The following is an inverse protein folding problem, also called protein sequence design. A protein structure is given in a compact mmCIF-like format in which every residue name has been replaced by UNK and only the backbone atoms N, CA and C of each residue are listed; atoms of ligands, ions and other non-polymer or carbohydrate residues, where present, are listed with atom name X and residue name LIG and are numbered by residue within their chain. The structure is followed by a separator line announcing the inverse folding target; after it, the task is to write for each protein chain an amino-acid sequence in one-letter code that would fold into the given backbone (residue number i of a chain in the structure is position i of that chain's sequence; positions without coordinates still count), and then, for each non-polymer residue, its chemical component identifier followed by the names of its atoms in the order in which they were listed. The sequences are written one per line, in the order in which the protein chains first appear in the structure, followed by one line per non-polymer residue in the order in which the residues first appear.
data_IF_833208683078
#
_entry.id   IF_833208683078
#
_cell.length_a   1.000
_cell.length_b   1.000
_cell.length_c   1.000
_cell.angle_alpha   90.00
_cell.angle_beta   90.00
_cell.angle_gamma   90.00
#
_symmetry.space_group_name_H-M   'P 1'
#
loop_
_entity.id
_entity.type
_entity.pdbx_description
1 polymer ?
#
# COMPACT_ATOMS: atom_id res chain seq x y z
N UNK A 1 8.53 13.03 18.23
CA UNK A 1 7.90 11.52 17.51
C UNK A 1 8.39 10.89 16.32
N UNK A 2 8.06 9.64 16.64
CA UNK A 2 9.03 8.96 15.04
C UNK A 2 8.26 8.96 13.92
N UNK A 3 8.75 9.16 12.91
CA UNK A 3 8.40 9.45 11.83
C UNK A 3 7.28 8.10 10.89
N UNK A 4 6.39 8.32 10.73
CA UNK A 4 5.63 7.67 10.33
C UNK A 4 5.38 6.81 8.71
N UNK A 5 5.42 6.21 8.76
CA UNK A 5 5.60 5.55 7.08
C UNK A 5 4.26 5.05 6.89
N UNK A 6 4.10 5.35 5.35
CA UNK A 6 2.51 4.94 4.90
C UNK A 6 2.66 4.57 3.49
N UNK A 7 2.47 2.67 3.27
CA UNK A 7 3.20 2.17 1.89
C UNK A 7 1.80 2.25 1.57
N UNK A 8 1.75 3.21 0.44
CA UNK A 8 0.98 3.31 -0.66
C UNK A 8 1.33 2.61 -2.25
N UNK A 9 0.02 1.46 -2.48
CA UNK A 9 0.56 1.03 -3.55
C UNK A 9 -0.95 -0.18 -3.73
N UNK A 10 -0.95 -0.57 -4.90
CA UNK A 10 -2.02 -1.71 -5.14
C UNK A 10 -1.87 -3.09 -4.88
N UNK A 11 -2.24 -4.08 -4.57
CA UNK A 11 -2.18 -5.71 -4.73
C UNK A 11 -1.36 -5.64 -5.60
N UNK A 12 -0.46 -6.81 -5.23
CA UNK A 12 0.46 -7.39 -6.27
C UNK A 12 1.72 -6.54 -6.93
N UNK A 13 1.96 -5.49 -5.94
CA UNK A 13 3.28 -4.36 -6.43
C UNK A 13 4.43 -4.25 -5.27
N UNK A 14 4.26 -5.33 -4.65
CA UNK A 14 5.57 -5.62 -3.70
C UNK A 14 5.36 -5.09 -2.38
N UNK A 15 4.15 -4.72 -1.92
CA UNK A 15 4.00 -4.15 -0.49
C UNK A 15 4.52 -4.89 0.35
N UNK A 16 4.09 -6.22 0.74
CA UNK A 16 4.38 -7.36 2.10
C UNK A 16 5.73 -7.24 1.56
N UNK A 17 6.08 -7.55 0.58
CA UNK A 17 8.08 -7.69 0.78
C UNK A 17 8.09 -6.30 1.05
N UNK A 18 8.23 -4.86 0.72
CA UNK A 18 8.56 -3.58 1.57
C UNK A 18 8.46 -3.83 2.83
N UNK A 19 6.88 -3.80 2.89
CA UNK A 19 6.61 -4.28 4.91
C UNK A 19 7.64 -5.27 5.60
N UNK A 20 8.18 -5.96 5.06
CA UNK A 20 9.40 -7.19 5.54
C UNK A 20 10.36 -6.66 5.57
N UNK A 21 10.77 -5.87 4.65
CA UNK A 21 12.22 -4.81 4.83
C UNK A 21 11.87 -4.05 5.66
N UNK A 22 11.06 -3.15 5.82
CA UNK A 22 10.69 -2.40 7.14
C UNK A 22 11.05 -2.94 8.32
N UNK A 23 10.26 -3.62 8.48
CA UNK A 23 10.21 -5.04 10.04
C UNK A 23 11.62 -5.46 9.83
N UNK A 24 12.72 -5.58 9.22
CA UNK A 24 14.16 -5.82 9.50
C UNK A 24 15.09 -4.64 9.67
N UNK A 25 14.21 -3.42 9.53
CA UNK A 25 14.85 -2.25 10.10
C UNK A 25 14.43 -2.02 11.07
N UNK A 26 13.80 -2.63 11.70
CA UNK A 26 12.73 -2.44 13.47
C UNK A 26 11.40 -1.45 13.31
N UNK A 27 11.38 -1.39 11.62
CA UNK A 27 10.07 -0.83 11.99
C UNK A 27 8.84 -1.12 12.76
N UNK A 28 7.98 -0.85 13.42
CA UNK A 28 6.63 -1.75 14.14
C UNK A 28 5.46 -1.28 13.32
N UNK A 29 4.88 -2.34 12.44
CA UNK A 29 4.23 -2.48 11.31
C UNK A 29 2.51 -2.34 12.30
N UNK A 30 1.86 -1.72 11.95
CA UNK A 30 0.47 -2.08 11.67
C UNK A 30 -0.19 -2.88 11.43
N UNK A 31 -0.74 -4.11 11.83
CA UNK A 31 -1.02 -5.90 11.08
C UNK A 31 -2.86 -5.76 12.04
N UNK A 32 -3.34 -4.67 12.51
CA UNK A 32 -4.83 -5.00 12.87
C UNK A 32 -6.00 -4.81 11.79
N UNK A 33 -7.05 -5.42 11.53
CA UNK A 33 -7.61 -4.97 10.82
C UNK A 33 -8.16 -3.54 11.11
N UNK A 34 -8.83 -2.62 9.87
CA UNK A 34 -9.29 -1.73 9.87
C UNK A 34 -10.95 -1.65 8.87
N UNK A 35 -11.61 -1.43 9.92
CA UNK A 35 -13.09 -1.40 9.44
C UNK A 35 -13.24 -0.17 8.73
N UNK A 36 -13.19 -0.06 7.15
CA UNK A 36 -13.46 1.22 6.17
C UNK A 36 -14.89 2.28 7.08
N UNK A 37 -15.61 1.55 7.20
CA UNK A 37 -16.79 2.38 8.05
C UNK A 37 -16.74 2.54 9.06
N UNK A 38 -15.26 2.53 9.99
CA UNK A 38 -15.29 3.13 11.00
C UNK A 38 -14.72 4.42 11.83
N UNK A 39 -15.06 5.47 10.93
CA UNK A 39 -15.05 7.21 10.90
C UNK A 39 -13.85 6.83 11.36
N UNK A 40 -12.48 5.63 11.15
CA UNK A 40 -11.31 5.85 11.55
C UNK A 40 -10.20 7.12 11.01
N UNK A 41 -10.93 7.77 9.19
CA UNK A 41 -10.40 8.49 9.11
C UNK A 41 -10.79 10.01 9.12
N UNK A 42 -11.58 10.26 9.60
CA UNK A 42 -12.33 11.22 9.86
C UNK A 42 -11.44 12.33 10.84
N UNK A 43 -11.18 13.22 9.74
CA UNK A 43 -10.47 14.73 10.55
C UNK A 43 -11.07 15.17 12.03
N UNK A 44 -11.72 15.35 12.39
CA UNK A 44 -12.14 15.22 13.49
C UNK A 44 -11.74 14.35 14.83
N UNK A 45 -10.84 13.09 14.50
CA UNK A 45 -10.89 11.54 15.32
C UNK A 45 -9.33 12.45 15.86
N UNK A 46 -9.52 12.70 17.34
CA UNK A 46 -8.05 12.88 17.83
C UNK A 46 -7.70 11.60 18.83
N UNK A 47 -8.61 10.50 18.22
CA UNK A 47 -8.09 9.29 18.86
C UNK A 47 -7.16 8.77 18.05
N UNK A 48 -6.65 8.85 16.78
CA UNK A 48 -6.22 8.59 15.87
C UNK A 48 -4.89 8.74 16.17
N UNK A 49 -3.86 9.59 16.40
CA UNK A 49 -3.22 9.88 17.16
C UNK A 49 -2.39 9.35 17.75
N UNK A 50 -3.05 8.80 18.97
CA UNK A 50 -2.97 7.88 20.33
C UNK A 50 -2.92 6.66 20.04
N UNK A 51 -3.78 5.61 18.99
CA UNK A 51 -4.02 4.65 18.61
C UNK A 51 -3.06 4.37 17.53
N UNK A 52 -2.60 5.21 16.46
CA UNK A 52 -1.42 5.07 15.93
C UNK A 52 0.22 4.90 16.30
N UNK A 53 0.17 6.13 17.50
CA UNK A 53 1.45 6.38 18.32
C UNK A 53 2.55 5.41 18.12
N UNK A 54 2.40 3.78 18.86
CA UNK A 54 3.20 2.79 18.65
C UNK A 54 3.73 2.08 17.62
N UNK A 55 3.10 2.54 16.49
CA UNK A 55 3.13 2.19 15.30
C UNK A 55 4.54 2.92 14.35
N UNK A 56 4.95 2.39 13.31
CA UNK A 56 5.75 3.00 12.65
C UNK A 56 5.41 3.04 10.67
N UNK A 57 4.69 1.72 10.93
CA UNK A 57 4.46 1.96 9.58
C UNK A 57 2.92 1.10 8.70
N UNK A 58 1.98 1.58 8.29
CA UNK A 58 1.06 1.73 7.78
C UNK A 58 1.04 0.98 6.13
N UNK A 59 0.19 0.03 5.73
CA UNK A 59 0.22 -0.74 4.72
C UNK A 59 -0.96 -1.65 4.13
N UNK A 60 -1.21 -1.02 3.11
CA UNK A 60 -2.00 -1.93 2.02
C UNK A 60 -3.56 -1.09 2.15
N UNK A 61 -4.88 -1.81 2.05
CA UNK A 61 -6.52 -1.00 2.67
C UNK A 61 -6.28 -1.24 3.95
N UNK A 62 -7.22 -0.45 4.63
CA UNK A 62 -7.92 0.93 4.16
C UNK A 62 -6.47 2.35 3.70
N UNK A 63 -5.69 2.42 4.37
CA UNK A 63 -4.56 3.15 4.65
C UNK A 63 -3.75 3.82 3.19
N UNK A 64 -3.77 2.99 2.09
CA UNK A 64 -3.47 2.68 0.40
C UNK A 64 -4.67 4.42 0.16
N UNK A 65 -5.61 4.16 0.28
CA UNK A 65 -6.72 4.68 -0.15
C UNK A 65 -6.89 6.25 0.90
N UNK A 66 -6.29 6.08 2.09
CA UNK A 66 -6.50 7.77 2.74
C UNK A 66 -5.12 8.03 3.35
N UNK A 67 -4.24 7.87 2.64
CA UNK A 67 -3.13 8.27 2.64
C UNK A 67 -2.79 10.05 3.16
N UNK A 68 -4.09 10.81 2.32
CA UNK A 68 -4.32 12.18 2.53
C UNK A 68 -4.33 12.52 3.98
N UNK A 69 -5.71 11.92 4.32
CA UNK A 69 -5.71 12.08 5.67
C UNK A 69 -4.76 11.72 6.88
N UNK A 70 -4.21 10.79 6.42
CA UNK A 70 -3.00 9.98 7.33
C UNK A 70 -1.77 11.40 7.18
N UNK A 71 -1.23 12.25 6.23
CA UNK A 71 -0.74 12.99 5.72
C UNK A 71 -1.32 13.85 6.78
N UNK A 72 -2.65 14.46 6.79
CA UNK A 72 -3.16 15.55 7.42
C UNK A 72 -2.72 15.49 9.33
N UNK A 73 -3.00 14.30 9.49
CA UNK A 73 -3.15 13.82 10.80
C UNK A 73 -1.21 13.84 11.61
N UNK A 74 -0.39 13.65 10.44
CA UNK A 74 1.39 13.40 11.10
C UNK A 74 1.66 14.54 10.40
N UNK A 75 1.58 14.99 9.33
CA UNK A 75 2.18 16.14 8.83
C UNK A 75 3.63 15.91 8.31
N UNK A 76 4.74 16.66 8.75
CA UNK A 76 5.88 16.75 8.72
C UNK A 76 6.55 15.72 8.84
N UNK A 77 5.75 14.58 9.77
CA UNK A 77 6.35 13.18 10.23
C UNK A 77 5.84 12.17 9.41
N UNK A 78 5.26 12.02 8.55
CA UNK A 78 4.66 11.18 7.12
C UNK A 78 5.64 10.94 6.15
N UNK A 79 6.14 9.63 6.18
CA UNK A 79 7.03 9.22 4.80
C UNK A 79 6.54 8.82 3.73
N UNK A 80 6.10 9.07 2.77
CA UNK A 80 5.42 8.06 1.81
C UNK A 80 6.38 6.75 0.65
N UNK A 81 5.64 5.86 0.90
CA UNK A 81 6.89 4.53 0.01
C UNK A 81 5.37 4.40 -1.00
N UNK A 82 5.42 4.85 -2.16
CA UNK A 82 4.30 4.42 -3.27
C UNK A 82 5.68 2.99 -3.92
N UNK A 83 4.61 2.23 -4.15
CA UNK A 83 5.30 0.62 -4.64
C UNK A 83 4.47 0.21 -6.28
N UNK A 84 5.01 0.68 -7.01
CA UNK A 84 4.42 0.20 -8.30
C UNK A 84 5.18 -0.89 -9.00
N UNK A 85 4.33 -1.16 -10.31
CA UNK A 85 4.72 -2.32 -11.01
C UNK A 85 4.52 -2.04 -12.47
N UNK A 86 4.87 -2.22 -13.70
CA UNK A 86 4.23 -2.36 -15.11
C UNK A 86 2.84 -2.83 -14.87
N UNK A 87 2.15 -1.40 -15.57
CA UNK A 87 0.74 -1.96 -15.38
C UNK A 87 -0.14 -3.31 -16.16
N UNK A 88 0.24 -3.99 -17.09
CA UNK A 88 0.32 -5.02 -18.33
C UNK A 88 0.94 -6.49 -16.92
N UNK A 89 1.88 -6.23 -15.97
CA UNK A 89 2.48 -6.86 -15.53
C UNK A 89 1.38 -6.86 -14.38
N UNK A 90 1.56 -5.77 -13.78
CA UNK A 90 0.37 -5.35 -12.30
C UNK A 90 -0.80 -6.68 -12.60
N UNK A 91 -1.63 -6.30 -13.70
CA UNK A 91 -2.53 -6.70 -13.90
C UNK A 91 -2.84 -8.31 -14.36
N UNK A 92 -1.44 -8.84 -15.12
CA UNK A 92 -1.32 -10.82 -15.10
C UNK A 92 -1.10 -10.97 -13.79
N UNK A 93 -0.50 -10.20 -13.14
CA UNK A 93 -0.27 -10.78 -11.50
C UNK A 93 -1.79 -10.82 -10.82
N UNK A 94 -2.43 -9.73 -10.93
CA UNK A 94 -4.25 -9.68 -10.35
C UNK A 94 -4.51 -11.07 -10.69
N UNK A 95 -4.66 -11.14 -12.15
CA UNK A 95 -5.57 -12.41 -12.48
C UNK A 95 -5.09 -13.88 -12.02
N UNK A 96 -3.51 -13.83 -12.21
CA UNK A 96 -3.20 -15.01 -11.57
C UNK A 96 -2.93 -15.43 -10.36
N UNK A 97 -2.96 -13.99 -9.15
CA UNK A 97 -2.93 -14.79 -7.95
C UNK A 97 -4.37 -15.31 -7.69
N UNK A 98 -5.40 -15.61 -7.69
CA UNK A 98 -6.49 -16.28 -7.74
C UNK A 98 -7.78 -16.08 -9.08
N UNK A 99 -7.70 -16.73 -9.38
CA UNK A 99 -9.11 -17.25 -10.56
C UNK A 99 -10.61 -16.49 -10.60
N UNK A 100 -11.03 -17.12 -9.00
CA UNK A 100 -11.89 -16.77 -8.17
C UNK A 100 -12.55 -15.54 -7.48
N UNK A 101 -11.10 -15.14 -6.81
CA UNK A 101 -11.06 -13.95 -5.93
C UNK A 101 -10.71 -12.85 -6.13
N UNK A 102 -10.02 -12.34 -7.64
CA UNK A 102 -9.49 -11.74 -8.41
C UNK A 102 -10.30 -10.51 -9.26
N UNK A 103 -11.61 -10.78 -9.54
CA UNK A 103 -12.87 -10.18 -9.78
C UNK A 103 -13.19 -8.97 -8.48
N UNK A 104 -13.36 -9.69 -7.13
CA UNK A 104 -13.67 -9.18 -5.69
C UNK A 104 -12.65 -8.14 -5.53
N UNK A 105 -11.09 -8.49 -5.92
CA UNK A 105 -10.26 -7.40 -5.12
C UNK A 105 -9.71 -6.49 -5.70
N UNK A 106 -10.60 -6.37 -7.45
CA UNK A 106 -10.13 -5.77 -8.29
C UNK A 106 -11.36 -4.92 -8.20
N UNK A 107 -13.32 -5.22 -8.00
CA UNK A 107 -13.98 -4.42 -7.23
C UNK A 107 -13.67 -3.72 -5.95
N UNK A 108 -12.93 -3.83 -5.10
CA UNK A 108 -12.83 -3.88 -3.71
C UNK A 108 -11.62 -2.35 -3.86
N UNK A 109 -10.65 -2.48 -5.06
CA UNK A 109 -10.12 -1.46 -5.49
C UNK A 109 -10.35 -0.19 -6.39
N UNK A 110 -11.35 -0.67 -7.57
CA UNK A 110 -11.76 -0.09 -7.83
C UNK A 110 -13.51 0.11 -8.07
N UNK A 111 -14.19 0.79 -7.22
CA UNK A 111 -15.65 0.86 -7.66
C UNK A 111 -16.31 1.24 -9.26
N UNK A 112 -17.04 0.50 -9.68
CA UNK A 112 -17.70 1.09 -11.34
C UNK A 112 -17.40 -0.28 -12.08
N UNK A 113 -16.69 -1.62 -11.60
CA UNK A 113 -15.78 -2.87 -12.33
C UNK A 113 -17.61 -3.69 -13.00
N UNK A 114 -18.67 -3.39 -11.96
CA UNK A 114 -19.42 -5.08 -12.35
C UNK A 114 -20.21 -4.40 -13.49
N UNK A 115 -20.53 -3.48 -14.61
CA UNK A 115 -21.60 -3.51 -15.78
C UNK A 115 -20.55 -3.66 -16.69
N UNK A 116 -19.06 -3.46 -16.40
CA UNK A 116 -18.16 -3.95 -17.73
C UNK A 116 -17.87 -4.87 -17.79
N UNK A 117 -18.29 -5.28 -19.86
CA UNK A 117 -17.46 -6.51 -20.41
C UNK A 117 -16.05 -7.31 -20.05
N UNK A 118 -15.44 -8.07 -19.99
CA UNK A 118 -14.21 -8.05 -19.75
C UNK A 118 -13.11 -7.82 -20.67
N UNK A 119 -13.31 -7.40 -22.04
CA UNK A 119 -12.34 -6.60 -22.50
C UNK A 119 -12.29 -5.44 -21.82
N UNK A 120 -13.43 -4.36 -21.30
CA UNK A 120 -13.29 -3.26 -21.21
C UNK A 120 -12.73 -3.55 -19.23
N UNK A 121 -13.26 -4.47 -18.56
CA UNK A 121 -12.70 -4.44 -17.47
C UNK A 121 -11.26 -4.23 -17.10
N UNK A 122 -10.34 -5.02 -18.03
CA UNK A 122 -9.07 -4.78 -18.81
C UNK A 122 -8.75 -3.52 -18.47
N UNK A 123 -9.05 -2.87 -19.66
CA UNK A 123 -8.64 -1.10 -19.98
C UNK A 123 -8.90 -0.38 -18.69
N UNK A 124 -9.78 -0.47 -18.11
CA UNK A 124 -10.60 0.64 -16.71
C UNK A 124 -9.49 -0.17 -15.38
N UNK A 125 -9.29 -1.02 -15.10
CA UNK A 125 -8.56 -1.71 -14.31
C UNK A 125 -7.05 -1.35 -14.39
N UNK A 126 -6.60 -1.48 -16.13
CA UNK A 126 -5.45 -0.91 -16.09
C UNK A 126 -4.84 0.53 -15.66
N UNK A 127 -6.34 1.79 -16.35
CA UNK A 127 -6.34 2.83 -16.49
C UNK A 127 -6.37 3.15 -14.63
N UNK A 128 -7.92 2.51 -13.90
CA UNK A 128 -7.46 3.04 -12.46
C UNK A 128 -6.30 3.19 -11.86
N UNK A 129 -5.45 1.56 -11.76
CA UNK A 129 -4.56 1.34 -11.42
C UNK A 129 -3.77 3.16 -12.07
N UNK A 130 -3.44 3.36 -12.86
CA UNK A 130 -2.16 4.30 -13.05
C UNK A 130 -2.49 5.40 -12.80
N UNK A 131 -3.85 6.00 -12.83
CA UNK A 131 -4.97 7.08 -12.30
C UNK A 131 -4.25 7.55 -10.69
N UNK A 132 -4.66 6.26 -10.06
CA UNK A 132 -4.07 6.24 -8.61
C UNK A 132 -3.24 6.45 -8.31
N UNK A 133 -2.15 6.09 -9.05
CA UNK A 133 -0.28 6.07 -9.18
C UNK A 133 -0.12 7.30 -8.95
N UNK A 134 -0.77 8.18 -10.06
CA UNK A 134 -0.24 9.37 -10.69
C UNK A 134 -0.93 10.19 -9.45
N UNK A 135 -1.96 10.12 -8.91
CA UNK A 135 -2.93 11.10 -7.97
C UNK A 135 -1.65 10.90 -6.71
N UNK A 136 -1.30 9.75 -6.72
CA UNK A 136 -0.69 9.83 -5.12
C UNK A 136 0.63 11.21 -5.40
N UNK A 137 1.77 10.56 -6.74
CA UNK A 137 2.69 11.35 -7.31
C UNK A 137 2.38 12.71 -7.59
N UNK A 138 1.42 13.52 -8.48
CA UNK A 138 1.03 14.40 -7.97
C UNK A 138 1.06 15.74 -6.51
N UNK A 139 -0.14 14.48 -5.75
CA UNK A 139 -0.33 15.45 -4.26
C UNK A 139 0.47 14.99 -3.42
N UNK A 140 1.88 14.69 -3.66
CA UNK A 140 2.67 14.85 -2.88
C UNK A 140 3.60 16.30 -3.42
N UNK A 141 4.08 16.16 -5.14
CA UNK A 141 5.13 16.96 -5.87
C UNK A 141 4.30 18.28 -5.47
N UNK A 142 3.29 18.44 -5.62
CA UNK A 142 2.28 19.80 -5.07
C UNK A 142 2.60 20.17 -3.98
N UNK A 143 3.38 19.73 -3.32
CA UNK A 143 3.51 19.92 -1.53
C UNK A 143 5.09 19.98 -1.73
N UNK A 144 5.87 19.62 -2.54
CA UNK A 144 7.23 20.28 -2.59
C UNK A 144 7.50 18.60 -1.55
N UNK A 145 6.82 17.87 -1.54
CA UNK A 145 7.37 16.81 -0.34
C UNK A 145 8.01 15.39 -1.07
N UNK A 146 9.24 14.79 -0.35
CA UNK A 146 9.90 13.72 -0.97
C UNK A 146 9.10 12.12 -0.97
N UNK A 147 8.92 11.76 -1.75
CA UNK A 147 8.13 10.14 -2.32
C UNK A 147 9.11 9.46 -2.47
N UNK A 148 9.07 8.23 -1.79
CA UNK A 148 10.02 6.99 -2.38
C UNK A 148 8.99 6.24 -3.48
N UNK A 149 9.66 6.38 -4.42
CA UNK A 149 8.82 5.30 -5.52
C UNK A 149 9.58 3.85 -5.47
N UNK A 150 9.37 2.93 -5.47
CA UNK A 150 9.47 1.69 -5.63
C UNK A 150 9.03 0.57 -6.57
N UNK A 151 9.59 0.37 -7.41
CA UNK A 151 9.10 -0.50 -8.96
C UNK A 151 9.69 -1.63 -8.76
N UNK A 152 8.36 -2.73 -9.00
CA UNK A 152 8.57 -3.97 -8.65
C UNK A 152 9.73 -4.23 -9.67
N UNK A 153 10.40 -5.85 -9.42
CA UNK A 153 11.54 -6.43 -10.51
C UNK A 153 12.99 -5.42 -10.01
N UNK A 154 13.05 -4.32 -10.15
CA UNK A 154 13.70 -3.09 -10.06
C UNK A 154 15.13 -3.53 -9.08
N UNK A 155 16.49 -3.23 -9.03
CA UNK A 155 17.22 -3.80 -8.08
C UNK A 155 17.65 -2.64 -7.09
N UNK A 156 18.46 -3.12 -5.99
CA UNK A 156 19.08 -1.74 -5.43
C UNK A 156 17.75 -1.79 -4.28
N UNK A 157 16.73 -2.16 -3.80
CA UNK A 157 15.67 -1.13 -2.88
C UNK A 157 16.54 -1.37 -1.64
N UNK A 158 17.22 -1.73 -0.82
CA UNK A 158 17.81 -1.74 0.22
C UNK A 158 17.93 -0.41 0.32
N UNK A 159 19.02 -0.01 -0.66
CA UNK A 159 19.93 1.37 -0.71
C UNK A 159 18.64 2.38 -0.78
N UNK A 160 18.11 2.41 -1.79
CA UNK A 160 17.10 3.40 -1.74
C UNK A 160 15.66 3.91 -0.42
N UNK A 161 15.66 2.27 -0.19
CA UNK A 161 14.47 2.86 1.05
C UNK A 161 15.75 3.32 2.43
N UNK A 162 16.79 2.84 2.56
CA UNK A 162 17.62 3.50 3.48
C UNK A 162 17.85 4.42 3.41
N UNK A 163 18.41 5.01 1.68
CA UNK A 163 18.62 6.42 1.95
C UNK A 163 17.63 7.25 2.33
N UNK A 164 16.06 7.10 1.66
CA UNK A 164 15.07 7.46 1.94
C UNK A 164 15.15 8.06 3.12
N UNK A 165 15.20 6.54 4.52
CA UNK A 165 14.79 6.91 5.72
C UNK A 165 15.97 7.00 6.06
N UNK A 166 16.95 7.32 5.79
CA UNK A 166 17.96 7.82 6.88
C UNK A 166 19.08 6.91 7.64
N UNK A 167 18.69 5.52 7.66
CA UNK A 167 19.48 4.60 7.99
C UNK A 167 20.25 3.53 7.16
N UNK A 168 21.32 3.01 7.71
CA UNK A 168 21.94 1.75 7.33
C UNK A 168 21.51 0.77 6.79
N UNK A 169 22.09 0.26 5.77
CA UNK A 169 21.90 -0.79 4.85
C UNK A 169 22.10 -1.92 5.30
N UNK A 170 21.42 -3.15 6.03
CA UNK A 170 21.34 -3.69 6.99
C UNK A 170 22.05 -5.42 5.96
N UNK A 171 22.97 -6.12 6.23
CA UNK A 171 23.36 -7.11 6.14
C UNK A 171 22.61 -7.87 5.43
N UNK A 172 21.75 -8.27 6.00
CA UNK A 172 20.50 -9.10 5.45
C UNK A 172 19.78 -8.82 3.54
N UNK A 173 19.60 -10.43 3.42
CA UNK A 173 19.59 -9.90 1.73
C UNK A 173 17.80 -9.23 1.91
N UNK A 174 17.27 -8.54 0.72
CA UNK A 174 16.43 -7.85 0.75
C UNK A 174 15.28 -9.25 0.59
N UNK A 175 14.38 -9.03 1.37
CA UNK A 175 13.33 -9.84 1.68
C UNK A 175 12.58 -10.59 0.53
N UNK A 176 12.60 -11.45 -0.14
CA UNK A 176 11.99 -12.15 -1.47
C UNK A 176 10.47 -13.36 -1.23
N UNK A 177 9.41 -12.67 -1.30
CA UNK A 177 8.04 -13.20 -0.69
C UNK A 177 8.10 -14.39 -1.86
N UNK A 178 8.17 -15.43 -1.53
CA UNK A 178 7.97 -16.91 -2.18
C UNK A 178 6.06 -17.10 -1.81
N UNK A 179 5.76 -16.95 -2.51
CA UNK A 179 3.49 -17.14 -2.81
C UNK A 179 3.20 -17.34 -0.95
N UNK A 180 3.15 -16.11 -0.21
CA UNK A 180 2.92 -15.85 0.73
C UNK A 180 1.25 -15.24 0.29
N UNK A 181 1.45 -14.60 -0.79
CA UNK A 181 0.15 -13.82 -1.56
C UNK A 181 -1.09 -14.80 -1.02
N UNK A 182 -0.67 -16.23 -1.10
CA UNK A 182 -2.01 -16.89 -0.74
C UNK A 182 -2.20 -17.33 0.69
N UNK A 183 -1.14 -17.11 1.38
CA UNK A 183 -1.75 -16.47 3.26
C UNK A 183 -1.78 -15.47 3.84
N UNK A 184 -1.38 -14.86 3.11
CA UNK A 184 -2.22 -13.19 3.88
C UNK A 184 -3.65 -12.68 3.16
N UNK A 185 -4.04 -13.52 1.99
CA UNK A 185 -5.24 -13.48 1.91
C UNK A 185 -6.56 -14.20 2.68
N UNK A 186 -5.62 -15.01 3.29
CA UNK A 186 -6.48 -15.66 4.52
C UNK A 186 -6.64 -15.44 5.61
N UNK A 187 -5.67 -14.64 6.01
CA UNK A 187 -5.48 -13.84 7.49
C UNK A 187 -6.51 -12.74 7.26
N UNK A 188 -7.51 -11.88 5.94
CA UNK A 188 -8.43 -11.36 6.10
C UNK A 188 -10.20 -11.44 6.25
N UNK A 189 -9.60 -12.85 6.39
CA UNK A 189 -11.27 -13.68 7.04
C UNK A 189 -11.43 -12.85 8.14
N UNK A 190 -12.16 -11.86 8.24
CA UNK A 190 -13.07 -11.17 8.83
C UNK A 190 -14.50 -11.53 8.37
N UNK A 191 -15.51 -12.13 9.01
CA UNK A 191 -16.63 -12.29 8.36
C UNK A 191 -17.03 -11.19 8.10
N UNK A 192 -17.54 -10.29 7.02
CA UNK A 192 -18.62 -9.61 6.12
C UNK A 192 -19.77 -10.25 6.00
N UNK A 193 -20.56 -10.65 7.42
CA UNK A 193 -21.86 -10.87 7.80
C UNK A 193 -22.41 -9.35 7.25
N UNK A 194 -23.19 -9.91 6.24
CA UNK A 194 -24.35 -9.00 5.58
C UNK A 194 -24.35 -7.63 5.74
#
# INVERSE_FOLDING_TARGET
MKDKIILVGCHGTGISTTVKALEILGKKVWKKPVDPKSGLFDKSNKKLESKFAPYDVFAGLPFSNHYKNFKDIFDDKCKIILTVRDPLDWYSEILSANKSKNEHILEQVFSDMEALKKSQKKKKAIQNYMDHNMEVIDFFAEKDEDILILEYGKHNKWKRICDFLGVDVPEDKYPKMKDDFKKSIFSLKSPLLF
#
